data_IF_965335472658
#
_entry.id   IF_965335472658
#
_cell.length_a   1.000
_cell.length_b   1.000
_cell.length_c   1.000
_cell.angle_alpha   90.00
_cell.angle_beta   90.00
_cell.angle_gamma   90.00
#
_symmetry.space_group_name_H-M   'P 1'
#
loop_
_entity.id
_entity.type
_entity.pdbx_description
1 polymer ?
#
# COMPACT_ATOMS: atom_id res chain seq x y z
N UNK A 1 19.12 -9.97 8.04
CA UNK A 1 17.83 -11.44 7.65
C UNK A 1 16.88 -11.07 6.82
N UNK A 2 15.85 -11.49 6.40
CA UNK A 2 14.87 -10.74 5.44
C UNK A 2 13.32 -10.49 6.48
N UNK A 3 13.30 -9.51 6.18
CA UNK A 3 11.67 -8.54 6.94
C UNK A 3 10.79 -9.22 5.76
N UNK A 4 9.85 -9.85 6.36
CA UNK A 4 8.31 -9.74 5.92
C UNK A 4 7.97 -8.43 6.07
N UNK A 5 7.08 -7.88 5.11
CA UNK A 5 6.82 -6.54 5.21
C UNK A 5 5.45 -6.46 4.41
N UNK A 6 4.25 -5.99 5.53
CA UNK A 6 3.28 -5.93 4.45
C UNK A 6 2.48 -4.53 4.34
N UNK A 7 2.41 -4.46 2.41
CA UNK A 7 2.39 -3.51 1.87
C UNK A 7 0.72 -3.22 1.47
N UNK A 8 0.38 -1.85 1.31
CA UNK A 8 -1.05 -1.48 0.59
C UNK A 8 -0.50 -0.85 -0.81
N UNK A 9 -0.93 -0.94 -2.04
CA UNK A 9 -0.81 -0.24 -3.06
C UNK A 9 -2.42 0.27 -3.58
N UNK A 10 -1.99 1.89 -3.19
CA UNK A 10 -3.51 2.81 -3.67
C UNK A 10 -3.01 2.75 -5.28
N UNK A 11 -4.18 1.98 -6.30
CA UNK A 11 -3.97 2.03 -7.87
C UNK A 11 -5.33 1.83 -7.81
N UNK A 12 -5.55 1.56 -9.34
CA UNK A 12 -6.18 1.47 -10.13
C UNK A 12 -6.92 -0.36 -10.52
N UNK A 13 -7.33 -1.04 -10.87
CA UNK A 13 -7.88 -2.32 -11.15
C UNK A 13 -8.38 -2.23 -12.17
N UNK A 14 -8.07 -4.02 -12.90
CA UNK A 14 -7.86 -3.93 -13.51
C UNK A 14 -9.34 -3.90 -14.52
N UNK A 15 -10.70 -3.09 -13.44
CA UNK A 15 -11.76 -2.98 -14.07
C UNK A 15 -12.18 -1.61 -14.34
N UNK A 16 -10.58 -0.29 -13.68
CA UNK A 16 -10.45 0.45 -14.08
C UNK A 16 -11.01 1.62 -12.54
N UNK A 17 -11.18 0.49 -11.57
CA UNK A 17 -11.86 1.41 -10.20
C UNK A 17 -10.65 1.40 -9.45
N UNK A 18 -10.93 2.78 -8.52
CA UNK A 18 -9.64 2.94 -7.72
C UNK A 18 -10.36 1.45 -6.30
N UNK A 19 -8.23 0.80 -6.08
CA UNK A 19 -8.54 0.00 -5.09
C UNK A 19 -6.93 0.03 -4.52
N UNK A 20 -7.39 -0.88 -3.61
CA UNK A 20 -6.09 -0.97 -2.67
C UNK A 20 -5.53 -2.63 -2.74
N UNK A 21 -3.87 -2.64 -3.79
CA UNK A 21 -3.66 -4.01 -3.47
C UNK A 21 -2.87 -4.44 -2.30
N UNK A 22 -2.94 -5.68 -1.63
CA UNK A 22 -2.49 -6.20 -0.53
C UNK A 22 -1.71 -6.84 -0.70
N UNK A 23 -0.03 -6.69 -0.24
CA UNK A 23 0.94 -7.80 -0.41
C UNK A 23 1.77 -7.92 0.65
N UNK A 24 2.42 -8.91 0.36
CA UNK A 24 3.39 -9.37 1.53
C UNK A 24 4.91 -8.92 0.42
N UNK A 25 5.96 -8.01 1.20
CA UNK A 25 7.79 -7.99 0.44
C UNK A 25 8.54 -8.96 1.51
N UNK A 26 9.39 -9.65 0.66
CA UNK A 26 10.20 -9.99 1.43
C UNK A 26 11.68 -9.32 1.45
N UNK A 27 12.32 -8.27 2.30
CA UNK A 27 13.14 -7.26 1.95
C UNK A 27 14.27 -7.14 3.24
N UNK A 28 15.59 -7.80 2.48
CA UNK A 28 16.77 -7.31 3.70
C UNK A 28 16.60 -6.17 4.42
N UNK A 29 17.35 -6.27 5.36
CA UNK A 29 16.94 -4.89 6.34
C UNK A 29 17.89 -3.36 5.90
N UNK A 30 18.60 -4.22 4.51
CA UNK A 30 19.45 -3.36 3.29
C UNK A 30 18.05 -2.60 2.53
N UNK A 31 17.54 -3.16 1.65
CA UNK A 31 16.63 -3.74 0.79
C UNK A 31 15.41 -2.43 1.79
N UNK A 32 14.98 -2.70 2.90
CA UNK A 32 14.07 -1.65 3.57
C UNK A 32 14.52 -0.40 3.84
N UNK A 33 15.85 -0.25 4.45
CA UNK A 33 16.01 0.86 5.09
C UNK A 33 16.72 1.55 3.26
N UNK A 34 16.74 1.27 2.39
CA UNK A 34 16.62 2.33 0.89
C UNK A 34 15.36 2.65 0.55
N UNK A 35 14.42 1.98 1.02
CA UNK A 35 12.95 2.00 0.32
C UNK A 35 12.69 1.13 -0.66
N UNK A 36 13.29 0.15 -0.87
CA UNK A 36 13.30 -0.67 -2.46
C UNK A 36 12.29 -1.61 -1.82
N UNK A 37 11.33 -1.98 -0.82
CA UNK A 37 9.75 -2.60 -0.66
C UNK A 37 9.17 -2.18 -0.92
N UNK A 38 8.89 -0.97 -1.00
CA UNK A 38 8.14 0.33 -2.14
C UNK A 38 8.11 -0.31 -3.57
N UNK A 39 9.23 -0.31 -4.43
CA UNK A 39 9.06 -0.67 -5.49
C UNK A 39 8.71 -1.86 -6.28
N UNK A 40 9.48 -2.71 -4.80
CA UNK A 40 9.16 -4.63 -5.19
C UNK A 40 7.57 -4.45 -4.56
N UNK A 41 6.66 -3.78 -4.11
CA UNK A 41 5.28 -3.58 -4.03
C UNK A 41 4.52 -3.33 -5.44
N UNK A 42 5.10 -1.98 -5.97
CA UNK A 42 4.54 -1.39 -7.20
C UNK A 42 4.49 -2.62 -8.07
N UNK A 43 6.18 -3.33 -8.21
CA UNK A 43 5.93 -4.17 -9.38
C UNK A 43 5.17 -4.99 -9.51
N UNK A 44 4.99 -5.88 -8.22
CA UNK A 44 4.20 -6.50 -8.25
C UNK A 44 2.39 -6.17 -7.89
N UNK A 45 1.94 -5.26 -7.74
CA UNK A 45 0.74 -4.34 -8.22
C UNK A 45 0.44 -4.57 -9.76
N UNK A 46 1.71 -4.03 -10.55
CA UNK A 46 1.83 -3.88 -11.98
C UNK A 46 1.55 -5.54 -12.57
N UNK A 47 2.49 -6.52 -12.17
CA UNK A 47 2.42 -7.71 -12.51
C UNK A 47 0.76 -8.27 -12.41
N UNK A 48 -0.11 -8.32 -11.32
CA UNK A 48 -1.24 -8.26 -11.46
C UNK A 48 -1.97 -7.44 -12.28
N UNK A 49 -1.74 -6.64 -12.83
CA UNK A 49 -2.84 -5.93 -13.77
C UNK A 49 -3.11 -4.40 -12.88
N UNK A 50 -2.87 -4.15 -12.05
CA UNK A 50 -2.94 -2.63 -11.28
C UNK A 50 -2.33 -1.42 -11.97
N UNK A 51 -2.69 -0.35 -12.39
CA UNK A 51 -2.46 0.51 -13.24
C UNK A 51 -2.74 2.07 -12.20
N UNK A 52 -1.52 3.37 -12.65
CA UNK A 52 -1.70 4.76 -11.99
C UNK A 52 -3.00 4.88 -11.71
N UNK A 53 -3.07 5.09 -10.44
CA UNK A 53 -2.18 5.45 -9.29
C UNK A 53 -0.97 4.61 -9.05
N UNK A 54 0.00 4.68 -8.66
CA UNK A 54 0.54 3.32 -8.21
C UNK A 54 1.46 4.09 -6.50
N UNK A 55 0.97 4.39 -5.13
CA UNK A 55 1.03 4.21 -4.44
C UNK A 55 1.75 3.54 -2.97
N UNK A 56 2.41 3.39 -2.85
CA UNK A 56 2.79 2.12 -1.57
C UNK A 56 2.60 2.56 -0.57
N UNK A 57 2.48 2.18 0.37
CA UNK A 57 2.46 2.25 2.08
C UNK A 57 2.88 0.84 2.65
N UNK A 58 3.89 1.27 3.63
CA UNK A 58 4.19 0.21 4.78
C UNK A 58 3.48 0.24 5.94
N UNK A 59 3.28 -0.71 6.84
CA UNK A 59 2.58 0.22 8.33
C UNK A 59 3.30 1.30 9.12
N UNK A 60 4.20 1.42 8.74
CA UNK A 60 5.00 2.55 9.61
C UNK A 60 4.85 4.34 8.85
N UNK A 61 4.48 4.37 7.38
CA UNK A 61 4.15 5.68 6.89
C UNK A 61 2.67 5.81 7.71
N UNK A 62 2.70 7.30 7.97
CA UNK A 62 1.81 8.05 8.36
C UNK A 62 0.24 7.79 7.73
N UNK A 63 0.32 7.57 6.57
CA UNK A 63 -0.48 7.36 6.01
C UNK A 63 -1.51 6.11 5.65
N UNK A 64 -0.74 5.01 6.03
CA UNK A 64 -1.12 3.75 6.42
C UNK A 64 -2.17 3.62 7.61
N UNK A 65 -1.89 4.66 8.09
CA UNK A 65 -2.88 4.80 9.38
C UNK A 65 -4.09 5.54 9.16
N UNK A 66 -4.30 6.14 8.16
CA UNK A 66 -5.27 7.22 7.87
C UNK A 66 -6.01 6.54 7.46
N UNK A 67 -5.82 5.39 6.62
CA UNK A 67 -6.74 4.31 5.60
C UNK A 67 -8.05 3.62 6.46
N UNK A 68 -7.84 3.86 7.33
CA UNK A 68 -8.56 3.28 8.62
C UNK A 68 -9.58 4.39 8.94
N UNK A 69 -9.12 5.41 9.06
CA UNK A 69 -10.01 6.96 9.43
C UNK A 69 -10.64 7.51 8.54
N UNK A 70 -10.35 7.16 7.29
CA UNK A 70 -10.65 7.52 5.58
C UNK A 70 -12.08 6.71 5.78
N UNK A 71 -11.70 5.05 5.84
CA UNK A 71 -12.84 4.35 5.79
C UNK A 71 -13.86 4.68 7.15
N UNK A 72 -13.55 5.10 8.64
CA UNK A 72 -14.53 5.11 9.53
C UNK A 72 -15.41 6.81 9.13
N UNK A 73 -14.40 7.69 8.42
CA UNK A 73 -15.34 8.94 8.19
C UNK A 73 -16.38 8.55 7.28
N UNK A 74 -16.22 7.80 5.68
CA UNK A 74 -17.18 7.26 4.64
C UNK A 74 -18.22 6.76 5.19
N UNK A 75 -17.91 5.81 6.33
CA UNK A 75 -19.25 4.62 7.03
C UNK A 75 -19.74 5.95 7.62
N UNK A 76 -19.61 6.93 8.19
CA UNK A 76 -20.34 7.91 8.74
C UNK A 76 -20.23 8.18 10.55
N UNK A 77 -19.27 6.99 10.71
CA UNK A 77 -18.87 6.52 12.57
C UNK A 77 -17.31 7.70 12.75
N UNK A 78 -17.36 8.65 12.39
CA UNK A 78 -16.46 10.01 12.85
C UNK A 78 -16.31 10.82 11.45
N UNK A 79 -17.13 11.96 12.46
CA UNK A 79 -16.77 13.29 11.69
C UNK A 79 -15.39 13.91 12.06
N UNK A 80 -14.43 13.40 12.31
CA UNK A 80 -13.05 14.21 12.07
C UNK A 80 -12.46 13.63 11.12
N UNK A 81 -11.86 15.43 10.61
CA UNK A 81 -10.90 15.62 9.15
C UNK A 81 -9.31 16.10 9.62
#
# INVERSE_FOLDING_TARGET
MNNRVRMAVLATNTEGSPDLYLTFVEATDLQYNEGQHYDMALARAEDEGYRAPMIAFDPNDAAAGMLRLAAEFMEGDTDEV
#
